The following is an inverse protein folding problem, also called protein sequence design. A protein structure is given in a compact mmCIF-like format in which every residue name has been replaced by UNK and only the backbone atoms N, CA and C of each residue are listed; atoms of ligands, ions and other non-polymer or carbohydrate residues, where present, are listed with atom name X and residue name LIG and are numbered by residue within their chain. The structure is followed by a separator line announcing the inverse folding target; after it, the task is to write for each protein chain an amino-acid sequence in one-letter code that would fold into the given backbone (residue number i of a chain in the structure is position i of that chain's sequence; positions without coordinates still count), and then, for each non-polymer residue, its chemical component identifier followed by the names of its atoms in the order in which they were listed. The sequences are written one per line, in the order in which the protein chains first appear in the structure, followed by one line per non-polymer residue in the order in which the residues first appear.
data_IF_354399979735
#
_entry.id   IF_354399979735
#
_cell.length_a   1.000
_cell.length_b   1.000
_cell.length_c   1.000
_cell.angle_alpha   90.00
_cell.angle_beta   90.00
_cell.angle_gamma   90.00
#
_symmetry.space_group_name_H-M   'P 1'
#
loop_
_entity.id
_entity.type
_entity.pdbx_description
1 polymer ?
#
# COMPACT_ATOMS: atom_id res chain seq x y z
N UNK A 1 14.36 -13.54 24.06
CA UNK A 1 13.59 -12.15 24.33
C UNK A 1 12.14 -12.66 25.06
N UNK A 2 11.79 -11.93 25.79
CA UNK A 2 10.54 -12.90 26.48
C UNK A 2 9.10 -12.76 25.92
N UNK A 3 8.59 -13.95 25.90
CA UNK A 3 7.06 -13.79 25.01
C UNK A 3 6.15 -13.33 25.72
N UNK A 4 6.36 -12.58 26.82
CA UNK A 4 5.08 -11.87 27.57
C UNK A 4 5.31 -10.45 27.43
N UNK A 5 6.60 -9.81 26.97
CA UNK A 5 6.74 -8.43 27.00
C UNK A 5 6.54 -7.90 25.32
N UNK A 6 6.25 -6.74 25.44
CA UNK A 6 6.50 -5.91 23.88
C UNK A 6 8.14 -6.17 23.59
N UNK A 7 8.45 -6.23 22.21
CA UNK A 7 9.73 -5.85 21.67
C UNK A 7 10.08 -4.44 21.58
N UNK A 8 11.48 -4.60 21.41
CA UNK A 8 12.13 -2.85 21.76
C UNK A 8 12.18 -2.51 20.28
N UNK A 9 11.46 -1.11 20.29
CA UNK A 9 11.02 -0.21 18.92
C UNK A 9 12.35 1.01 18.85
N UNK A 10 13.03 1.12 17.82
CA UNK A 10 13.71 3.01 17.78
C UNK A 10 13.03 3.11 16.52
N UNK A 11 13.02 4.90 17.36
CA UNK A 11 12.40 5.54 16.43
C UNK A 11 13.42 6.53 15.51
N UNK A 12 13.43 6.58 14.30
CA UNK A 12 14.16 7.13 13.28
C UNK A 12 13.66 8.05 12.30
N UNK A 13 14.55 8.78 11.64
CA UNK A 13 13.74 9.19 10.56
C UNK A 13 14.61 8.46 8.85
N UNK A 14 13.72 8.62 8.26
CA UNK A 14 14.11 8.43 7.03
C UNK A 14 13.94 9.23 6.23
N UNK A 15 15.37 9.49 5.14
CA UNK A 15 15.34 10.47 4.28
C UNK A 15 15.32 9.61 2.86
N UNK A 16 14.94 10.34 2.20
CA UNK A 16 14.69 9.62 0.59
C UNK A 16 14.85 10.53 0.02
N UNK A 17 15.93 10.24 -1.70
CA UNK A 17 16.12 11.43 -2.95
C UNK A 17 14.70 11.18 -3.79
N UNK A 18 14.38 12.31 -3.95
CA UNK A 18 12.80 12.13 -4.98
C UNK A 18 12.92 11.16 -5.84
N UNK A 19 13.78 10.76 -6.72
CA UNK A 19 13.77 10.10 -8.02
C UNK A 19 14.12 8.74 -7.88
N UNK A 20 14.49 8.31 -6.70
CA UNK A 20 14.14 6.76 -6.38
C UNK A 20 13.25 6.58 -4.84
N UNK A 21 12.59 7.28 -4.75
CA UNK A 21 11.54 7.45 -3.14
C UNK A 21 11.02 6.09 -3.65
N UNK A 22 10.15 5.85 -5.22
CA UNK A 22 9.47 4.67 -5.00
C UNK A 22 10.19 3.20 -4.87
N UNK A 23 11.18 2.99 -5.50
CA UNK A 23 12.01 2.11 -5.86
C UNK A 23 12.19 1.77 -3.76
N UNK A 24 12.90 2.62 -3.29
CA UNK A 24 13.02 2.73 -1.98
C UNK A 24 11.90 2.11 -0.90
N UNK A 25 11.05 2.85 -1.03
CA UNK A 25 9.39 2.46 -0.35
C UNK A 25 9.13 1.14 -0.70
N UNK A 26 8.97 0.72 -1.98
CA UNK A 26 8.98 -0.86 -2.33
C UNK A 26 9.46 -1.78 -1.55
N UNK A 27 10.65 -1.30 -1.53
CA UNK A 27 11.52 -2.39 -1.16
C UNK A 27 11.72 -2.59 0.62
N UNK A 28 11.38 -1.60 1.12
CA UNK A 28 11.11 -1.46 2.55
C UNK A 28 9.90 -1.60 2.89
N UNK A 29 8.82 -1.98 1.87
CA UNK A 29 7.46 -2.91 2.28
C UNK A 29 7.38 -3.90 2.14
N UNK A 30 8.88 -4.16 1.22
CA UNK A 30 9.00 -6.13 1.19
C UNK A 30 10.05 -6.95 2.22
N UNK A 31 10.61 -5.88 2.66
CA UNK A 31 11.97 -6.29 3.22
C UNK A 31 12.39 -6.26 4.34
N UNK A 32 11.13 -5.00 5.48
CA UNK A 32 11.44 -4.85 6.53
C UNK A 32 10.00 -4.61 7.42
N UNK A 33 10.03 -4.44 8.55
CA UNK A 33 8.83 -4.00 9.54
C UNK A 33 8.75 -2.97 10.22
N UNK A 34 8.34 -1.75 9.53
CA UNK A 34 8.71 -0.48 9.61
C UNK A 34 6.90 0.06 9.91
N UNK A 35 6.93 0.86 10.93
CA UNK A 35 5.67 1.91 11.52
C UNK A 35 6.18 2.78 10.69
N UNK A 36 5.40 3.96 9.24
CA UNK A 36 5.42 5.37 9.28
C UNK A 36 4.74 5.65 10.19
N UNK A 37 5.42 7.01 10.50
CA UNK A 37 4.23 8.19 11.34
C UNK A 37 3.77 8.84 10.46
N UNK A 38 2.27 9.50 10.56
CA UNK A 38 2.00 10.67 10.02
C UNK A 38 2.16 11.62 9.97
N UNK A 39 3.48 12.68 9.45
CA UNK A 39 3.85 13.62 9.60
C UNK A 39 3.41 14.60 9.43
N UNK A 40 2.17 14.32 8.51
CA UNK A 40 0.98 15.60 7.77
C UNK A 40 -0.03 15.58 8.32
N UNK A 41 -0.55 15.21 9.76
CA UNK A 41 -1.63 15.05 10.13
C UNK A 41 -2.57 15.84 9.82
N UNK A 42 -2.21 17.31 10.31
CA UNK A 42 -3.05 18.55 10.60
C UNK A 42 -3.19 18.93 9.04
N UNK A 43 -2.59 18.34 7.65
CA UNK A 43 -2.25 19.14 6.85
C UNK A 43 -3.49 18.53 6.00
N UNK A 44 -4.51 19.13 5.58
CA UNK A 44 -5.49 18.98 4.83
C UNK A 44 -5.57 17.89 3.23
N UNK A 45 -4.08 19.13 2.49
CA UNK A 45 -3.71 19.12 1.72
C UNK A 45 -2.91 17.76 1.25
N UNK A 46 -2.81 16.84 1.01
CA UNK A 46 -1.36 15.77 0.80
C UNK A 46 -1.02 15.37 -0.41
N UNK A 47 0.17 15.79 -0.92
CA UNK A 47 1.29 15.16 -1.59
C UNK A 47 0.39 13.48 -2.08
N UNK A 48 0.45 13.35 -3.83
CA UNK A 48 0.25 12.11 -4.33
C UNK A 48 -1.73 11.91 -4.46
N UNK A 49 -2.15 12.48 -3.56
CA UNK A 49 -3.54 12.27 -3.55
C UNK A 49 -4.43 11.87 -4.94
N UNK A 50 -3.95 13.03 -6.28
CA UNK A 50 -4.26 12.34 -7.57
C UNK A 50 -3.92 10.89 -8.17
N UNK A 51 -2.58 10.85 -7.92
CA UNK A 51 -2.62 8.70 -8.08
C UNK A 51 -3.40 8.23 -7.40
N UNK A 52 -3.45 7.99 -5.53
CA UNK A 52 -4.14 7.58 -4.99
C UNK A 52 -5.68 6.98 -5.70
N UNK A 53 -6.15 8.58 -6.36
CA UNK A 53 -7.94 8.56 -6.38
C UNK A 53 -7.66 7.68 -7.96
N UNK A 54 -6.66 7.75 -8.58
CA UNK A 54 -6.80 6.94 -10.14
C UNK A 54 -6.43 5.54 -9.79
N UNK A 55 -5.82 4.99 -8.39
CA UNK A 55 -5.62 3.53 -8.35
C UNK A 55 -6.84 3.21 -8.01
N UNK A 56 -7.98 4.21 -7.12
CA UNK A 56 -9.25 3.82 -6.13
C UNK A 56 -9.78 3.46 -7.94
N UNK A 57 -9.79 4.27 -8.51
CA UNK A 57 -10.50 4.05 -9.48
C UNK A 57 -10.27 3.04 -10.82
N UNK A 58 -9.27 2.91 -10.77
CA UNK A 58 -8.77 1.67 -11.33
C UNK A 58 -9.14 0.25 -10.49
N UNK A 59 -9.23 -0.04 -9.49
CA UNK A 59 -10.15 -1.04 -8.62
C UNK A 59 -11.23 -1.01 -8.66
N UNK A 60 -11.90 -0.15 -8.77
CA UNK A 60 -13.42 -0.42 -8.72
C UNK A 60 -13.88 -0.80 -10.20
N UNK A 61 -13.18 -0.34 -11.02
CA UNK A 61 -13.44 -0.74 -12.79
C UNK A 61 -13.04 -2.48 -12.47
N UNK A 62 -11.70 -3.16 -11.71
CA UNK A 62 -11.44 -4.50 -11.84
C UNK A 62 -12.33 -5.11 -11.22
N UNK A 63 -12.48 -4.79 -10.16
CA UNK A 63 -13.94 -5.07 -9.41
C UNK A 63 -15.24 -5.68 -9.84
N UNK A 64 -15.67 -4.24 -10.88
CA UNK A 64 -16.74 -4.36 -11.94
C UNK A 64 -16.45 -5.72 -12.61
N UNK A 65 -15.29 -5.76 -13.62
CA UNK A 65 -15.01 -6.51 -14.55
C UNK A 65 -15.16 -7.92 -14.17
N UNK A 66 -14.32 -8.11 -12.50
CA UNK A 66 -14.38 -9.23 -11.47
C UNK A 66 -15.65 -9.82 -11.79
N UNK A 67 -16.24 -9.29 -11.50
CA UNK A 67 -17.98 -9.68 -11.27
C UNK A 67 -18.58 -10.03 -12.38
N UNK A 68 -18.52 -9.09 -13.30
CA UNK A 68 -18.91 -9.79 -14.63
C UNK A 68 -18.82 -11.45 -14.82
N UNK A 69 -17.39 -10.96 -14.87
CA UNK A 69 -16.93 -12.55 -15.26
C UNK A 69 -17.30 -13.59 -14.58
N UNK A 70 -17.68 -12.92 -13.19
CA UNK A 70 -18.22 -14.58 -12.33
C UNK A 70 -19.61 -14.25 -12.61
N UNK A 71 -20.26 -13.82 -12.93
CA UNK A 71 -21.98 -13.57 -13.53
C UNK A 71 -22.03 -14.69 -14.95
N UNK A 72 -20.79 -14.73 -15.75
CA UNK A 72 -21.45 -15.04 -16.81
C UNK A 72 -21.56 -16.79 -16.54
N UNK A 73 -22.81 -17.27 -17.58
CA UNK A 73 -22.50 -19.14 -17.55
C UNK A 73 -21.36 -19.69 -18.66
N UNK A 74 -21.41 -20.63 -18.05
CA UNK A 74 -19.78 -21.66 -18.53
C UNK A 74 -18.31 -20.79 -18.45
N UNK A 75 -18.11 -20.26 -17.36
CA UNK A 75 -16.75 -19.23 -16.86
C UNK A 75 -16.31 -20.18 -16.21
N UNK A 76 -14.84 -20.82 -16.64
CA UNK A 76 -14.21 -21.05 -15.04
C UNK A 76 -13.21 -20.22 -15.14
N UNK A 77 -13.03 -19.48 -13.78
CA UNK A 77 -12.10 -18.30 -13.09
C UNK A 77 -10.80 -19.80 -12.65
N UNK A 78 -9.40 -19.72 -13.83
CA UNK A 78 -8.85 -20.72 -13.05
C UNK A 78 -7.62 -19.07 -12.59
N UNK A 79 -7.63 -18.99 -11.21
CA UNK A 79 -6.93 -18.59 -10.09
C UNK A 79 -5.47 -19.48 -10.05
N UNK A 80 -4.36 -18.84 -10.74
CA UNK A 80 -2.94 -18.78 -10.45
C UNK A 80 -2.69 -18.78 -9.07
#
# INVERSE_FOLDING_TARGET
MGVLRSEFMSHGTLVLPHEWARDYVDLLGHKTQIMFEDMNSSVMQRPYRRYIQRIEEMERMVRFLSKEVENMPNVRVSKN
#
